data_IF_567604172272
#
_entry.id   IF_567604172272
#
_cell.length_a   1.000
_cell.length_b   1.000
_cell.length_c   1.000
_cell.angle_alpha   90.00
_cell.angle_beta   90.00
_cell.angle_gamma   90.00
#
_symmetry.space_group_name_H-M   'P 1'
#
loop_
_entity.id
_entity.type
_entity.pdbx_description
1 polymer ?
#
# COMPACT_ATOMS: atom_id res chain seq x y z
N UNK A 1 15.82 0.82 9.13
CA UNK A 1 14.82 1.99 9.31
C UNK A 1 14.00 1.88 10.57
N UNK A 2 13.62 3.23 10.65
CA UNK A 2 13.58 3.26 12.25
C UNK A 2 11.91 3.21 12.36
N UNK A 3 11.12 3.28 13.34
CA UNK A 3 9.85 3.29 13.56
C UNK A 3 8.76 4.52 12.77
N UNK A 4 9.67 5.36 12.94
CA UNK A 4 8.66 6.64 12.35
C UNK A 4 9.01 6.32 11.01
N UNK A 5 10.00 5.90 9.98
CA UNK A 5 10.06 5.74 8.82
C UNK A 5 9.10 4.50 8.25
N UNK A 6 8.95 3.67 8.88
CA UNK A 6 8.29 2.68 8.54
C UNK A 6 6.80 2.95 8.45
N UNK A 7 6.31 3.88 9.66
CA UNK A 7 5.37 4.26 9.71
C UNK A 7 4.56 5.63 8.29
N UNK A 8 5.76 6.44 8.00
CA UNK A 8 5.33 7.30 6.91
C UNK A 8 5.49 6.09 5.81
N UNK A 9 6.30 5.38 5.32
CA UNK A 9 5.95 4.92 4.12
C UNK A 9 4.95 3.86 4.24
N UNK A 10 4.25 3.41 5.46
CA UNK A 10 2.83 3.02 5.26
C UNK A 10 1.59 4.09 5.10
N UNK A 11 2.06 5.01 5.45
CA UNK A 11 1.31 6.33 5.13
C UNK A 11 1.11 6.19 3.46
N UNK A 12 2.28 6.41 2.56
CA UNK A 12 2.64 6.75 1.52
C UNK A 12 1.63 5.45 0.77
N UNK A 13 2.37 4.59 0.50
CA UNK A 13 1.56 3.29 0.51
C UNK A 13 0.11 3.63 0.36
N UNK A 14 -0.40 3.74 1.74
CA UNK A 14 -1.69 3.97 1.71
C UNK A 14 -2.60 4.74 1.02
N UNK A 15 -1.62 6.10 0.74
CA UNK A 15 -2.63 7.10 -0.14
C UNK A 15 -2.16 6.74 -1.80
N UNK A 16 -1.26 5.68 -2.04
CA UNK A 16 -1.04 5.52 -3.17
C UNK A 16 -2.24 4.32 -3.88
N UNK A 17 -2.51 3.64 -2.26
CA UNK A 17 -3.54 2.74 -2.82
C UNK A 17 -5.04 3.25 -2.88
N UNK A 18 -5.21 4.12 -1.91
CA UNK A 18 -6.93 4.97 -2.41
C UNK A 18 -6.89 5.75 -3.78
N UNK A 19 -5.44 6.39 -4.22
CA UNK A 19 -5.55 7.08 -5.82
C UNK A 19 -5.61 5.79 -6.69
N UNK A 20 -4.95 4.85 -6.96
CA UNK A 20 -5.00 3.60 -7.33
C UNK A 20 -6.24 3.04 -7.81
N UNK A 21 -7.18 2.84 -6.41
CA UNK A 21 -8.47 2.44 -6.22
C UNK A 21 -9.54 3.29 -7.16
N UNK A 22 -9.20 4.78 -6.95
CA UNK A 22 -9.86 5.70 -7.57
C UNK A 22 -9.70 5.76 -8.87
N UNK A 23 -8.77 5.58 -9.45
CA UNK A 23 -7.86 5.12 -11.21
C UNK A 23 -8.96 3.92 -11.60
N UNK A 24 -9.05 3.19 -10.69
CA UNK A 24 -9.58 1.63 -10.88
C UNK A 24 -11.05 1.58 -11.00
N UNK A 25 -11.59 2.37 -10.42
CA UNK A 25 -13.20 2.62 -10.45
C UNK A 25 -13.61 3.91 -11.35
N UNK A 26 -12.59 4.88 -11.81
CA UNK A 26 -12.68 5.68 -12.95
C UNK A 26 -12.39 4.49 -14.04
N UNK A 27 -11.39 3.98 -14.66
CA UNK A 27 -11.31 3.03 -16.17
C UNK A 27 -12.35 1.68 -15.88
N UNK A 28 -12.31 1.35 -14.96
CA UNK A 28 -13.77 0.30 -15.06
C UNK A 28 -15.25 1.45 -15.73
N UNK A 29 -15.31 2.24 -15.31
CA UNK A 29 -16.52 3.46 -15.70
C UNK A 29 -16.20 3.66 -17.38
N UNK A 30 -15.07 3.67 -17.61
CA UNK A 30 -15.17 3.92 -19.32
C UNK A 30 -14.64 2.76 -19.88
N UNK A 31 -14.56 1.37 -19.49
CA UNK A 31 -14.53 0.34 -19.93
C UNK A 31 -12.94 -0.14 -19.80
N UNK A 32 -12.47 0.55 -19.92
CA UNK A 32 -10.55 0.03 -19.73
C UNK A 32 -10.11 -1.00 -19.44
N UNK A 33 -9.21 -1.65 -19.74
CA UNK A 33 -8.00 -2.68 -19.14
C UNK A 33 -8.04 -2.30 -18.00
N UNK A 34 -8.67 -3.06 -16.56
CA UNK A 34 -8.12 -2.67 -15.08
C UNK A 34 -6.92 -3.61 -15.09
N UNK A 35 -6.46 -4.91 -15.68
CA UNK A 35 -5.20 -5.68 -14.91
C UNK A 35 -4.45 -4.73 -14.83
N UNK A 36 -3.53 -4.02 -15.16
CA UNK A 36 -2.48 -3.87 -14.74
C UNK A 36 -2.44 -2.73 -13.20
N UNK A 37 -3.56 -2.36 -13.26
CA UNK A 37 -4.14 -1.63 -11.43
C UNK A 37 -4.20 -2.64 -10.91
N UNK A 38 -5.21 -3.62 -11.13
CA UNK A 38 -5.03 -4.75 -9.74
C UNK A 38 -3.77 -5.09 -10.01
N UNK A 39 -3.18 -5.50 -10.50
CA UNK A 39 -1.34 -6.05 -10.18
C UNK A 39 -0.78 -4.86 -9.27
N UNK A 40 -0.99 -3.86 -9.84
CA UNK A 40 -0.18 -2.65 -8.59
C UNK A 40 -1.03 -2.93 -7.68
N UNK A 41 -2.60 -2.31 -7.05
CA UNK A 41 -3.11 -2.98 -5.86
C UNK A 41 -2.77 -4.01 -5.23
N UNK A 42 -2.47 -4.98 -5.94
CA UNK A 42 -1.85 -6.26 -5.23
C UNK A 42 -0.35 -6.03 -4.69
N UNK A 43 0.66 -5.44 -5.67
CA UNK A 43 1.88 -5.08 -5.16
C UNK A 43 2.01 -4.02 -3.85
N UNK A 44 0.82 -3.24 -4.05
CA UNK A 44 0.73 -2.23 -2.60
C UNK A 44 0.66 -2.92 -1.22
N UNK A 45 -0.38 -4.11 -1.39
CA UNK A 45 -0.94 -4.44 0.12
C UNK A 45 0.15 -5.46 0.03
N UNK A 46 0.82 -6.12 -0.04
CA UNK A 46 1.89 -6.95 -0.28
C UNK A 46 3.04 -5.87 0.48
N UNK A 47 3.18 -5.15 0.05
CA UNK A 47 3.99 -3.64 0.53
C UNK A 47 3.95 -3.50 1.95
N UNK A 48 2.87 -3.07 1.54
CA UNK A 48 1.99 -2.54 3.25
C UNK A 48 1.80 -3.69 4.36
N UNK A 49 1.79 -4.84 4.18
CA UNK A 49 1.62 -6.18 5.12
C UNK A 49 3.12 -6.00 5.61
N UNK A 50 4.01 -6.37 4.52
CA UNK A 50 5.32 -6.26 5.00
C UNK A 50 6.36 -5.11 5.53
N UNK A 51 5.63 -3.88 5.56
CA UNK A 51 5.83 -2.53 6.43
C UNK A 51 5.06 -3.00 7.77
N UNK A 52 4.09 -3.20 7.55
CA UNK A 52 2.87 -3.59 9.14
C UNK A 52 4.04 -4.32 10.14
N UNK A 53 4.15 -5.88 9.18
CA UNK A 53 5.00 -6.79 9.66
C UNK A 53 6.29 -6.31 10.72
N UNK A 54 7.30 -5.13 9.77
CA UNK A 54 8.46 -4.60 10.11
C UNK A 54 7.94 -3.66 11.11
N UNK A 55 7.02 -3.07 11.35
CA UNK A 55 6.99 -2.06 12.02
C UNK A 55 6.02 -2.99 13.67
N UNK A 56 5.47 -3.93 13.51
CA UNK A 56 5.51 -4.58 14.93
C UNK A 56 6.64 -5.48 15.19
N UNK A 57 8.05 -5.78 14.33
CA UNK A 57 9.15 -6.34 14.72
C UNK A 57 9.73 -5.35 15.73
N UNK A 58 9.90 -3.88 15.01
CA UNK A 58 10.65 -2.63 15.65
C UNK A 58 9.96 -2.95 17.15
N UNK A 59 8.30 -2.62 17.00
CA UNK A 59 7.56 -2.19 18.20
C UNK A 59 7.77 -3.67 19.64
N UNK A 60 8.19 -4.62 18.48
CA UNK A 60 8.48 -5.75 20.05
C UNK A 60 9.93 -5.54 20.43
N UNK A 61 10.75 -4.94 19.36
CA UNK A 61 12.52 -4.67 19.97
C UNK A 61 12.69 -3.55 21.25
N UNK A 62 11.12 -2.86 21.33
CA UNK A 62 11.58 -1.83 22.18
C UNK A 62 10.67 -1.77 23.25
N UNK A 63 10.32 -3.03 23.15
CA UNK A 63 9.84 -3.71 24.92
C UNK A 63 10.90 -4.62 25.54
#
# INVERSE_FOLDING_TARGET
>A
MNKAEVEYKIQDVKADYVRLQNDLEKLESVGGNISPLLKQLDELEFELKKLNAQLEDLKKQDR
#
